data_IF_300101835421
#
_entry.id   IF_300101835421
#
_cell.length_a   1.000
_cell.length_b   1.000
_cell.length_c   1.000
_cell.angle_alpha   90.00
_cell.angle_beta   90.00
_cell.angle_gamma   90.00
#
_symmetry.space_group_name_H-M   'P 1'
#
loop_
_entity.id
_entity.type
_entity.pdbx_description
1 polymer ?
#
# COMPACT_ATOMS: atom_id res chain seq x y z
N UNK A 1 18.57 -15.53 14.08
CA UNK A 1 18.18 -14.53 12.92
C UNK A 1 17.13 -15.33 12.39
N UNK A 2 16.01 -14.52 12.34
CA UNK A 2 15.40 -14.46 10.96
C UNK A 2 14.11 -13.42 10.81
N UNK A 3 14.74 -12.02 10.09
CA UNK A 3 13.69 -11.10 9.69
C UNK A 3 12.49 -11.33 9.54
N UNK A 4 11.40 -11.51 10.66
CA UNK A 4 10.24 -11.08 10.07
C UNK A 4 10.21 -9.82 9.39
N UNK A 5 9.84 -9.85 8.37
CA UNK A 5 9.48 -8.50 7.25
C UNK A 5 8.50 -8.00 8.35
N UNK A 6 9.20 -6.94 8.40
CA UNK A 6 7.93 -5.77 9.49
C UNK A 6 7.36 -5.12 8.65
N UNK A 7 5.81 -5.94 8.16
CA UNK A 7 5.12 -5.43 7.36
C UNK A 7 4.60 -3.95 8.11
N UNK A 8 4.63 -2.80 7.43
CA UNK A 8 4.53 -1.51 7.69
C UNK A 8 2.70 -1.55 7.84
N UNK A 9 2.38 -1.29 8.96
CA UNK A 9 0.63 -1.51 8.72
C UNK A 9 0.34 0.16 8.97
N UNK A 10 -1.25 0.15 8.48
CA UNK A 10 -1.83 1.01 8.63
C UNK A 10 -2.41 1.71 9.34
N UNK A 11 -2.06 2.91 10.21
CA UNK A 11 -2.65 3.04 11.66
C UNK A 11 -2.92 4.15 11.91
N UNK A 12 -3.30 5.28 11.29
CA UNK A 12 -3.99 6.40 10.80
C UNK A 12 -3.90 7.00 10.02
N UNK A 13 -4.64 8.36 10.37
CA UNK A 13 -5.34 9.24 9.50
C UNK A 13 -4.46 10.37 9.14
N UNK A 14 -3.97 11.00 8.38
CA UNK A 14 -2.96 12.11 8.24
C UNK A 14 -4.20 13.01 7.56
N UNK A 15 -4.44 14.57 8.09
CA UNK A 15 -4.58 15.53 7.32
C UNK A 15 -3.85 16.61 7.15
N UNK A 16 -3.27 17.08 5.75
CA UNK A 16 -2.52 18.17 5.42
C UNK A 16 -3.58 19.29 5.16
N UNK A 17 -3.07 20.65 5.41
CA UNK A 17 -3.28 22.07 5.25
C UNK A 17 -2.16 22.72 4.93
N UNK A 18 -2.55 23.38 3.74
CA UNK A 18 -1.12 24.09 2.81
C UNK A 18 -2.17 25.28 3.11
N UNK A 19 -1.11 26.36 3.55
CA UNK A 19 -1.18 28.11 2.62
C UNK A 19 -0.38 28.04 1.93
N UNK A 20 0.11 29.65 1.52
CA UNK A 20 0.82 30.23 0.90
C UNK A 20 2.88 29.74 1.53
N UNK A 21 2.88 29.69 2.41
CA UNK A 21 3.55 30.07 3.17
C UNK A 21 4.01 28.47 4.41
N UNK A 22 2.97 28.04 4.74
CA UNK A 22 3.01 27.03 6.34
C UNK A 22 2.29 26.00 5.21
N UNK A 23 2.76 24.86 5.43
CA UNK A 23 1.93 23.77 5.27
C UNK A 23 1.75 22.90 7.18
N UNK A 24 0.27 22.71 7.76
CA UNK A 24 0.43 22.26 8.80
C UNK A 24 0.20 20.13 8.40
N UNK A 25 0.39 19.96 9.17
CA UNK A 25 0.08 18.42 9.07
C UNK A 25 -0.27 17.95 10.59
N UNK A 26 -1.50 16.96 10.30
CA UNK A 26 -2.27 16.56 11.83
C UNK A 26 -1.86 15.48 11.67
N UNK A 27 -1.51 14.52 12.37
CA UNK A 27 -1.36 12.87 12.18
C UNK A 27 -1.94 12.50 13.57
N UNK A 28 -3.58 11.70 13.45
CA UNK A 28 -4.30 11.09 14.08
C UNK A 28 -3.41 8.90 13.83
N UNK A 29 -3.39 8.49 15.17
CA UNK A 29 -2.93 7.19 14.79
C UNK A 29 -3.59 6.28 16.04
N UNK A 30 -4.28 5.34 15.85
CA UNK A 30 -4.65 4.01 16.58
C UNK A 30 -4.47 2.64 16.29
N UNK A 31 -4.36 1.96 17.40
CA UNK A 31 -4.29 0.51 17.59
C UNK A 31 -2.78 0.01 17.23
N UNK A 32 -1.83 1.25 17.63
CA UNK A 32 -0.76 0.04 18.07
C UNK A 32 -0.73 -0.17 19.56
N UNK A 33 -0.74 -1.41 20.18
CA UNK A 33 -0.24 -1.42 20.90
C UNK A 33 1.10 -1.27 21.60
N UNK A 34 1.13 -0.39 22.52
CA UNK A 34 2.33 0.00 23.19
C UNK A 34 2.44 -0.01 24.40
N UNK A 35 3.52 -0.19 25.17
CA UNK A 35 3.57 -0.69 26.32
C UNK A 35 3.39 1.31 27.17
N UNK A 36 3.05 1.61 28.69
CA UNK A 36 2.91 2.72 28.69
C UNK A 36 3.40 3.91 28.51
N UNK A 37 2.82 4.48 27.15
CA UNK A 37 3.94 5.96 27.18
C UNK A 37 5.36 5.83 26.34
N UNK A 38 4.39 5.38 25.26
CA UNK A 38 5.67 5.37 24.13
C UNK A 38 5.83 6.63 23.13
N UNK A 39 7.30 6.99 22.83
CA UNK A 39 7.44 8.15 21.43
C UNK A 39 7.72 7.25 20.39
N UNK A 40 6.75 8.08 19.47
CA UNK A 40 7.54 7.42 17.72
C UNK A 40 8.29 9.04 17.14
N UNK A 41 8.63 8.67 16.13
CA UNK A 41 9.31 9.49 15.39
C UNK A 41 8.38 9.66 13.94
N UNK A 42 7.75 11.08 13.46
CA UNK A 42 6.98 11.21 12.45
C UNK A 42 8.11 11.42 11.39
N UNK A 43 8.13 10.71 10.33
CA UNK A 43 8.30 10.82 9.07
C UNK A 43 7.64 11.40 7.85
N UNK A 44 8.07 12.29 7.02
CA UNK A 44 7.52 12.67 5.97
C UNK A 44 8.13 11.51 4.61
N UNK A 45 7.80 11.24 3.86
CA UNK A 45 8.46 10.01 2.70
C UNK A 45 8.19 10.74 1.40
N UNK A 46 9.44 11.27 0.76
CA UNK A 46 9.37 12.20 -1.13
C UNK A 46 9.23 10.66 -1.83
N UNK A 47 8.72 11.04 -3.45
CA UNK A 47 9.26 10.44 -4.72
C UNK A 47 10.13 9.86 -4.57
N UNK A 48 11.13 10.08 -4.66
CA UNK A 48 12.71 9.14 -4.28
C UNK A 48 12.85 8.47 -3.48
N UNK A 49 11.75 8.21 -2.33
CA UNK A 49 12.18 7.53 -1.37
C UNK A 49 12.96 8.43 -0.02
N UNK A 50 13.28 9.35 -0.14
CA UNK A 50 13.75 9.94 1.17
C UNK A 50 12.82 10.07 2.12
N UNK A 51 13.17 10.31 3.41
CA UNK A 51 12.62 10.24 4.60
C UNK A 51 13.16 11.29 5.39
N UNK A 52 12.22 12.49 5.36
CA UNK A 52 12.53 13.67 6.25
C UNK A 52 11.36 13.85 7.99
N UNK A 53 12.39 13.83 9.45
CA UNK A 53 12.13 13.77 10.16
C UNK A 53 11.13 14.92 10.56
N UNK A 54 9.97 14.80 10.77
CA UNK A 54 9.09 16.62 11.19
C UNK A 54 8.95 16.59 12.66
N UNK A 55 9.24 15.27 13.48
CA UNK A 55 9.14 15.82 15.13
C UNK A 55 8.78 13.99 15.50
N UNK A 56 8.40 14.32 16.67
CA UNK A 56 7.79 13.41 17.71
C UNK A 56 6.32 13.23 17.79
N UNK A 57 5.69 11.56 18.06
CA UNK A 57 4.54 11.58 18.47
C UNK A 57 4.41 10.86 19.97
N UNK A 58 3.90 11.15 20.61
CA UNK A 58 3.48 10.81 22.03
C UNK A 58 2.48 9.78 21.85
N UNK A 59 2.64 8.21 22.33
CA UNK A 59 1.29 7.56 22.23
C UNK A 59 0.88 7.15 23.26
N UNK A 60 -0.51 7.30 23.84
CA UNK A 60 -1.01 7.10 25.26
C UNK A 60 -2.50 6.17 25.10
N UNK A 61 -2.60 5.13 25.73
CA UNK A 61 -3.67 4.42 25.57
C UNK A 61 -4.37 3.82 24.17
N UNK A 62 -2.67 3.99 23.18
CA UNK A 62 -3.04 3.13 21.86
C UNK A 62 -3.59 4.27 20.50
N UNK A 63 -3.17 4.84 21.19
CA UNK A 63 -3.86 6.53 20.59
C UNK A 63 -2.72 7.71 20.38
N UNK A 64 -2.44 7.85 19.58
CA UNK A 64 -1.40 9.04 19.16
C UNK A 64 -1.78 10.38 18.30
N UNK A 65 -2.05 11.55 18.94
CA UNK A 65 -1.86 12.87 18.00
C UNK A 65 -0.48 13.94 18.19
N UNK A 66 -0.41 14.54 16.90
CA UNK A 66 0.28 15.21 16.91
C UNK A 66 0.09 16.60 15.80
N UNK A 67 0.60 17.71 15.66
CA UNK A 67 0.17 18.76 14.48
C UNK A 67 2.06 19.25 14.29
N UNK A 68 2.20 19.53 13.17
CA UNK A 68 3.42 19.40 13.08
C UNK A 68 3.48 20.71 11.69
N UNK A 69 4.25 21.93 11.83
CA UNK A 69 4.63 23.27 10.84
C UNK A 69 5.49 22.86 9.75
N UNK A 70 5.59 22.60 8.68
CA UNK A 70 6.62 22.73 7.63
C UNK A 70 6.29 24.27 7.20
N UNK A 71 8.09 24.89 7.26
CA UNK A 71 7.97 26.43 6.81
C UNK A 71 8.63 26.63 5.34
N UNK A 72 8.39 27.10 4.57
CA UNK A 72 8.98 27.11 2.89
C UNK A 72 10.29 27.53 2.55
N UNK A 73 10.72 28.84 3.89
CA UNK A 73 12.10 29.57 3.77
C UNK A 73 12.56 29.60 4.91
N UNK A 74 12.66 28.70 5.97
CA UNK A 74 13.35 28.54 7.20
C UNK A 74 13.52 27.66 8.05
N UNK A 75 13.75 26.32 8.57
CA UNK A 75 13.56 25.08 8.36
C UNK A 75 13.75 24.57 9.84
N UNK A 76 13.08 23.71 10.42
CA UNK A 76 13.45 22.34 11.07
C UNK A 76 13.83 21.30 10.62
N UNK A 77 13.07 21.06 9.19
CA UNK A 77 13.39 20.16 8.87
C UNK A 77 13.54 20.47 6.69
N UNK A 78 14.74 19.73 6.11
CA UNK A 78 14.65 20.26 4.67
C UNK A 78 13.49 19.36 4.16
N UNK A 79 13.07 20.14 3.45
CA UNK A 79 11.85 19.67 2.34
C UNK A 79 11.62 20.81 1.12
N UNK A 80 12.18 20.87 -0.20
CA UNK A 80 11.69 21.44 -1.02
C UNK A 80 11.17 21.41 -1.43
N UNK A 81 9.89 22.30 -2.00
CA UNK A 81 8.73 22.23 -2.91
C UNK A 81 8.52 21.57 -3.86
N UNK A 82 9.81 21.01 -4.68
CA UNK A 82 9.79 20.11 -5.58
C UNK A 82 9.55 18.33 -5.12
N UNK A 83 10.25 18.10 -4.19
CA UNK A 83 9.62 16.70 -3.22
C UNK A 83 8.34 16.57 -2.99
N UNK A 84 7.36 15.97 -4.37
CA UNK A 84 5.99 15.98 -4.15
C UNK A 84 6.03 14.53 -2.64
N UNK A 85 5.39 15.02 -1.41
CA UNK A 85 5.05 14.03 -0.77
C UNK A 85 4.57 12.84 -1.28
N UNK A 86 4.92 11.73 -0.46
CA UNK A 86 3.88 10.49 -0.98
C UNK A 86 3.14 10.28 0.30
N UNK A 87 3.84 10.27 1.67
CA UNK A 87 3.53 9.33 2.44
C UNK A 87 4.07 9.97 3.75
N UNK A 88 2.97 9.62 5.13
CA UNK A 88 3.98 9.80 6.31
C UNK A 88 4.03 8.42 6.84
N UNK A 89 5.30 8.58 7.77
CA UNK A 89 5.49 7.19 8.52
C UNK A 89 5.41 7.02 9.85
N UNK A 90 5.19 6.65 10.99
CA UNK A 90 5.87 7.10 12.15
C UNK A 90 6.79 5.53 12.74
N UNK A 91 7.79 5.52 13.17
CA UNK A 91 8.37 4.51 13.98
C UNK A 91 8.26 4.70 15.56
N UNK A 92 8.07 3.72 15.81
CA UNK A 92 7.34 3.76 17.42
C UNK A 92 8.75 2.16 17.80
N UNK A 93 9.50 3.01 18.50
CA UNK A 93 10.92 1.68 18.60
C UNK A 93 11.12 1.02 17.00
N UNK A 94 10.67 -0.47 17.12
CA UNK A 94 11.28 -1.09 16.17
C UNK A 94 9.95 -0.76 14.92
N UNK A 95 8.89 -0.70 15.26
CA UNK A 95 7.96 -1.15 14.36
C UNK A 95 7.50 0.80 13.40
N UNK A 96 7.41 0.48 12.00
CA UNK A 96 7.29 1.36 11.06
C UNK A 96 5.99 1.46 11.06
N UNK A 97 4.94 2.21 10.77
CA UNK A 97 3.66 2.32 10.46
C UNK A 97 3.63 3.47 9.52
N UNK A 98 2.41 3.37 8.91
CA UNK A 98 2.03 4.59 8.09
C UNK A 98 0.60 4.83 8.34
N UNK A 99 0.38 6.23 7.90
CA UNK A 99 -0.82 7.07 7.71
C UNK A 99 -1.54 7.29 6.31
N UNK A 100 -2.89 7.28 6.64
CA UNK A 100 -3.15 7.57 5.31
C UNK A 100 -3.41 8.83 5.26
N UNK A 101 -3.72 9.46 3.87
CA UNK A 101 -3.86 10.71 4.17
C UNK A 101 -6.12 10.76 4.14
N UNK A 102 -6.39 12.24 4.68
CA UNK A 102 -7.87 11.82 5.09
C UNK A 102 -8.95 12.63 3.61
N UNK A 103 -7.90 12.91 2.86
CA UNK A 103 -8.49 14.15 2.45
C UNK A 103 -9.15 13.35 0.83
N UNK A 104 -10.62 13.82 0.57
CA UNK A 104 -10.96 13.69 -0.54
C UNK A 104 -10.76 14.48 -1.64
N UNK A 105 -10.21 15.18 -1.26
CA UNK A 105 -9.27 16.15 -2.22
C UNK A 105 -7.92 16.65 -2.77
N UNK A 106 -7.10 16.16 -1.86
CA UNK A 106 -5.71 16.14 -2.64
C UNK A 106 -5.57 15.14 -3.66
N UNK A 107 -5.17 15.48 -5.32
CA UNK A 107 -5.03 14.81 -6.42
C UNK A 107 -3.52 14.14 -6.20
N UNK A 108 -4.04 13.48 -5.09
CA UNK A 108 -2.45 11.91 -5.35
C UNK A 108 -2.49 11.18 -6.68
N UNK A 109 -1.95 11.84 -7.86
CA UNK A 109 -1.83 11.19 -8.31
C UNK A 109 -1.55 9.64 -8.70
N UNK A 110 -2.25 8.74 -9.82
CA UNK A 110 -2.19 7.33 -9.79
C UNK A 110 -0.67 7.19 -9.69
N UNK A 111 0.34 7.38 -10.06
CA UNK A 111 1.90 7.68 -10.16
C UNK A 111 2.24 7.94 -8.63
N UNK A 112 1.82 8.41 -7.57
CA UNK A 112 1.97 8.89 -6.52
C UNK A 112 1.07 7.82 -5.54
N UNK A 113 0.20 7.21 -5.41
CA UNK A 113 -0.53 6.68 -4.76
C UNK A 113 0.42 4.54 -5.12
N UNK A 114 0.55 4.46 -6.62
CA UNK A 114 1.70 3.59 -6.74
C UNK A 114 2.86 3.49 -5.98
N UNK A 115 3.87 4.52 -5.95
CA UNK A 115 5.33 4.60 -5.43
C UNK A 115 5.11 4.35 -3.57
N UNK A 116 3.42 5.15 -2.83
CA UNK A 116 3.09 5.08 -2.06
C UNK A 116 3.45 3.33 -1.64
N UNK A 117 2.11 2.64 -2.50
CA UNK A 117 2.03 0.97 -2.34
C UNK A 117 3.27 0.25 -2.27
N UNK A 118 4.65 0.78 -3.51
CA UNK A 118 5.67 0.15 -3.14
C UNK A 118 6.46 0.01 -1.81
N UNK A 119 6.12 1.48 -1.21
CA UNK A 119 6.86 1.62 0.21
C UNK A 119 6.76 0.79 0.80
N UNK A 120 5.14 0.14 1.09
CA UNK A 120 4.74 -0.24 1.82
C UNK A 120 4.72 -1.89 1.86
N UNK A 121 4.53 -2.05 0.67
CA UNK A 121 4.29 -3.55 0.22
C UNK A 121 5.35 -3.83 -0.63
N UNK A 122 6.07 -5.09 0.06
CA UNK A 122 7.10 -6.38 -0.56
C UNK A 122 7.22 -6.11 -2.40
N UNK A 123 8.14 -5.70 -2.83
CA UNK A 123 8.39 -5.94 -4.24
C UNK A 123 8.64 -7.52 -4.45
N UNK A 124 7.78 -8.26 -5.55
CA UNK A 124 7.52 -9.43 -5.33
C UNK A 124 8.42 -9.57 -6.71
N UNK A 125 8.85 -10.50 -7.46
CA UNK A 125 9.08 -11.45 -8.96
C UNK A 125 8.01 -12.67 -9.09
N UNK A 126 7.03 -12.68 -9.22
CA UNK A 126 6.36 -14.23 -9.10
C UNK A 126 5.80 -14.83 -10.73
N UNK A 127 6.61 -14.41 -11.81
CA UNK A 127 6.63 -15.13 -12.74
C UNK A 127 8.39 -15.40 -13.30
N UNK A 128 8.30 -16.61 -13.89
CA UNK A 128 9.76 -17.22 -14.37
C UNK A 128 10.30 -16.14 -15.50
N UNK A 129 9.23 -15.57 -16.31
CA UNK A 129 9.05 -14.71 -17.35
C UNK A 129 10.18 -13.10 -16.74
N UNK A 130 11.08 -12.67 -16.90
CA UNK A 130 11.62 -11.26 -17.11
C UNK A 130 10.65 -10.24 -17.99
N UNK A 131 9.59 -9.93 -17.12
CA UNK A 131 8.56 -8.99 -17.79
C UNK A 131 9.66 -7.74 -17.31
N UNK A 132 10.65 -6.81 -18.04
CA UNK A 132 10.82 -5.87 -17.76
C UNK A 132 10.05 -4.75 -17.64
N UNK A 133 8.58 -4.67 -18.00
CA UNK A 133 7.37 -3.88 -18.15
C UNK A 133 6.75 -3.68 -17.09
N UNK A 134 6.91 -5.27 -15.94
CA UNK A 134 5.96 -5.14 -15.10
C UNK A 134 6.55 -4.88 -13.38
N UNK A 135 5.40 -4.52 -12.72
CA UNK A 135 6.30 -4.29 -11.46
C UNK A 135 5.40 -4.82 -10.48
N UNK A 136 5.17 -5.81 -9.55
CA UNK A 136 4.61 -6.14 -8.47
C UNK A 136 4.42 -6.10 -7.10
N UNK A 137 3.53 -5.59 -6.63
CA UNK A 137 3.73 -5.89 -5.50
C UNK A 137 2.76 -6.77 -4.34
N UNK A 138 3.54 -7.42 -3.32
CA UNK A 138 2.41 -8.10 -2.30
C UNK A 138 1.86 -7.81 -1.30
N UNK A 139 0.52 -7.79 -1.67
CA UNK A 139 -0.35 -7.02 -1.01
C UNK A 139 -1.81 -7.93 -0.12
N UNK A 140 -2.45 -7.37 0.67
CA UNK A 140 -3.63 -8.01 1.15
C UNK A 140 -4.90 -7.24 0.74
N UNK A 141 -6.43 -7.79 0.74
CA UNK A 141 -7.71 -7.48 0.95
C UNK A 141 -7.99 -6.19 1.43
N UNK A 142 -7.13 -5.50 2.49
CA UNK A 142 -7.48 -4.38 3.40
C UNK A 142 -6.62 -3.27 2.56
N UNK A 143 -5.82 -3.70 1.50
CA UNK A 143 -5.91 -3.03 0.63
C UNK A 143 -6.74 -2.31 -0.67
N UNK A 144 -7.39 -2.59 -1.13
CA UNK A 144 -8.64 -2.82 -2.07
C UNK A 144 -9.31 -1.41 -1.50
N UNK A 145 -9.39 -0.67 -0.29
CA UNK A 145 -9.59 0.75 0.09
C UNK A 145 -8.56 1.77 -0.53
N UNK A 146 -7.75 1.30 -1.23
CA UNK A 146 -6.79 2.63 -1.80
C UNK A 146 -7.57 2.33 -3.54
N UNK A 147 -8.18 1.82 -4.03
CA UNK A 147 -8.98 1.54 -5.19
C UNK A 147 -9.71 2.49 -5.70
N UNK A 148 -10.80 2.22 -6.87
CA UNK A 148 -11.35 2.57 -7.16
C UNK A 148 -13.08 2.60 -6.73
N UNK A 149 -14.09 3.33 -6.28
CA UNK A 149 -15.32 3.21 -5.40
C UNK A 149 -15.78 1.47 -6.54
N UNK A 150 -15.70 1.46 -7.49
CA UNK A 150 -16.12 0.71 -8.32
C UNK A 150 -15.81 -0.70 -7.85
N UNK A 151 -14.28 -0.95 -7.82
CA UNK A 151 -13.44 -1.81 -7.43
C UNK A 151 -13.50 -2.18 -5.85
N UNK A 152 -14.26 -1.40 -4.97
CA UNK A 152 -14.24 -2.12 -3.37
C UNK A 152 -14.79 -3.10 -2.95
N UNK A 153 -15.80 -3.67 -4.29
CA UNK A 153 -16.76 -4.93 -4.13
C UNK A 153 -15.69 -6.10 -3.87
N UNK A 154 -14.79 -5.96 -4.57
CA UNK A 154 -14.00 -7.23 -3.98
C UNK A 154 -12.94 -6.73 -2.62
N UNK A 155 -12.72 -6.43 -2.06
CA UNK A 155 -12.96 -6.71 -0.41
C UNK A 155 -13.53 -7.89 0.41
N UNK A 156 -14.89 -8.07 -0.61
CA UNK A 156 -16.01 -8.67 -0.08
C UNK A 156 -15.65 -9.95 -1.24
N UNK A 157 -14.89 -9.87 -2.36
CA UNK A 157 -15.23 -11.08 -3.45
C UNK A 157 -14.73 -12.67 -2.69
N UNK A 158 -15.62 -13.28 -2.72
CA UNK A 158 -15.39 -14.81 -2.04
C UNK A 158 -14.26 -15.49 -2.66
N UNK A 159 -14.08 -14.98 -4.15
CA UNK A 159 -13.16 -16.30 -4.85
C UNK A 159 -11.50 -15.52 -4.24
N UNK A 160 -11.41 -14.06 -4.32
CA UNK A 160 -10.52 -13.37 -3.38
C UNK A 160 -10.13 -13.75 -2.02
N UNK A 161 -11.00 -13.40 -1.53
CA UNK A 161 -11.06 -14.08 -0.18
C UNK A 161 -10.72 -15.55 -0.17
N UNK A 162 -11.37 -16.74 -0.68
CA UNK A 162 -10.62 -17.91 -0.80
C UNK A 162 -9.32 -17.96 -0.46
N UNK A 163 -8.82 -17.40 -1.87
CA UNK A 163 -7.15 -17.70 -2.46
C UNK A 163 -6.58 -16.76 -1.08
N UNK A 164 -6.69 -15.89 -0.91
CA UNK A 164 -5.99 -15.05 0.08
C UNK A 164 -6.07 -15.90 1.31
N UNK A 165 -7.24 -16.37 1.73
CA UNK A 165 -7.31 -17.72 2.85
C UNK A 165 -6.41 -19.04 2.26
N UNK A 166 -6.47 -19.27 1.63
CA UNK A 166 -4.97 -19.90 1.49
C UNK A 166 -3.59 -19.79 1.27
N UNK A 167 -2.97 -18.81 0.65
CA UNK A 167 -1.69 -18.07 0.60
C UNK A 167 -1.48 -17.09 1.05
N UNK A 168 -1.76 -16.36 1.70
CA UNK A 168 -2.31 -15.01 2.80
C UNK A 168 -1.61 -13.68 2.33
N UNK A 169 -1.65 -13.90 0.82
CA UNK A 169 -1.38 -12.67 -0.01
C UNK A 169 -2.36 -12.95 -1.15
N UNK A 170 -2.22 -11.60 -2.12
CA UNK A 170 -2.40 -11.25 -3.09
C UNK A 170 -1.75 -10.25 -3.92
N UNK A 171 -1.50 -10.38 -5.24
CA UNK A 171 -0.31 -9.75 -6.04
C UNK A 171 -1.47 -8.21 -6.28
N UNK A 172 -1.02 -7.38 -6.24
CA UNK A 172 -0.94 -6.38 -7.12
C UNK A 172 0.44 -6.02 -8.27
N UNK A 173 -0.43 -5.54 -9.50
CA UNK A 173 0.37 -5.95 -10.76
C UNK A 173 0.69 -3.96 -11.73
N UNK A 174 1.39 -3.69 -11.79
CA UNK A 174 1.41 -2.64 -12.44
C UNK A 174 1.76 -2.80 -13.68
N UNK A 175 1.16 -2.59 -15.07
CA UNK A 175 1.47 -2.67 -16.56
C UNK A 175 1.63 -1.33 -17.44
N UNK A 176 2.42 -0.59 -17.62
CA UNK A 176 2.32 1.21 -18.03
C UNK A 176 1.26 1.39 -17.26
N UNK A 177 0.11 1.98 -17.57
CA UNK A 177 -0.80 3.07 -17.34
C UNK A 177 -1.83 1.96 -16.87
N UNK A 178 -1.98 1.01 -16.39
CA UNK A 178 -2.58 -0.19 -16.35
C UNK A 178 -2.46 -1.04 -14.91
N UNK A 179 -3.68 -1.50 -14.30
CA UNK A 179 -3.40 -1.79 -12.90
C UNK A 179 -4.08 -3.54 -12.41
N UNK A 180 -3.90 -4.39 -12.53
CA UNK A 180 -4.47 -5.52 -12.49
C UNK A 180 -3.98 -6.00 -10.86
N UNK A 181 -5.26 -6.85 -10.42
CA UNK A 181 -5.20 -7.69 -8.89
C UNK A 181 -5.19 -9.09 -9.57
N UNK A 182 -4.10 -9.88 -9.22
CA UNK A 182 -4.11 -11.26 -9.00
C UNK A 182 -4.39 -12.36 -7.58
N UNK A 183 -5.41 -13.29 -7.97
CA UNK A 183 -4.88 -14.04 -7.02
C UNK A 183 -4.55 -15.23 -6.83
N UNK A 184 -3.51 -15.47 -6.45
CA UNK A 184 -2.86 -16.90 -6.57
C UNK A 184 -3.63 -18.64 -6.52
N UNK A 185 -3.32 -19.40 -7.13
CA UNK A 185 -4.29 -20.74 -7.33
C UNK A 185 -3.64 -21.89 -8.06
N UNK A 186 -4.46 -22.41 -8.28
CA UNK A 186 -4.03 -23.93 -9.27
C UNK A 186 -5.05 -23.33 -10.33
N UNK A 187 -3.95 -24.27 -11.27
CA UNK A 187 -5.13 -23.98 -12.64
C UNK A 187 -5.85 -25.75 -12.50
N UNK A 188 -7.38 -25.60 -12.69
CA UNK A 188 -8.43 -26.25 -12.97
C UNK A 188 -9.42 -25.68 -13.73
N UNK A 189 -10.22 -26.47 -14.63
CA UNK A 189 -11.28 -25.74 -15.60
C UNK A 189 -12.26 -25.38 -14.96
N UNK A 190 -12.88 -25.80 -13.36
CA UNK A 190 -13.64 -25.77 -12.51
C UNK A 190 -13.24 -24.40 -12.11
N UNK A 191 -11.81 -24.59 -11.31
CA UNK A 191 -11.41 -23.24 -10.49
C UNK A 191 -11.71 -21.98 -11.84
N UNK A 192 -11.36 -22.13 -12.72
CA UNK A 192 -11.01 -20.98 -13.98
C UNK A 192 -12.90 -20.21 -14.23
N UNK A 193 -13.59 -21.18 -14.42
CA UNK A 193 -14.73 -20.97 -14.63
C UNK A 193 -15.25 -20.37 -13.51
N UNK A 194 -14.93 -20.73 -11.89
CA UNK A 194 -15.32 -20.00 -10.52
C UNK A 194 -14.86 -18.45 -10.85
N UNK A 195 -13.62 -18.12 -11.22
CA UNK A 195 -12.95 -17.56 -11.06
C UNK A 195 -13.44 -16.06 -11.95
N UNK A 196 -13.49 -16.29 -13.37
CA UNK A 196 -14.69 -15.64 -14.02
C UNK A 196 -15.80 -15.93 -14.06
N UNK A 197 -16.62 -16.43 -13.25
CA UNK A 197 -17.88 -15.98 -12.59
C UNK A 197 -17.65 -14.52 -11.65
N UNK A 198 -16.49 -14.23 -10.82
CA UNK A 198 -15.99 -13.53 -9.77
C UNK A 198 -15.39 -12.24 -11.15
N UNK A 199 -15.11 -12.66 -12.25
CA UNK A 199 -14.67 -11.39 -12.61
C UNK A 199 -13.23 -11.45 -13.03
N UNK A 200 -12.46 -12.64 -12.38
CA UNK A 200 -11.44 -12.86 -12.74
C UNK A 200 -11.10 -13.40 -14.18
N UNK A 201 -10.61 -12.96 -14.95
CA UNK A 201 -11.23 -13.78 -16.82
C UNK A 201 -10.21 -13.98 -17.16
N UNK A 202 -8.91 -13.78 -16.29
CA UNK A 202 -7.25 -14.45 -17.25
C UNK A 202 -6.37 -15.35 -16.17
N UNK A 203 -6.13 -16.45 -16.92
CA UNK A 203 -5.33 -17.15 -15.86
C UNK A 203 -3.56 -16.86 -16.25
N UNK A 204 -2.69 -16.53 -15.46
CA UNK A 204 -1.46 -16.71 -15.75
C UNK A 204 -0.30 -17.37 -14.78
N UNK A 205 0.10 -18.50 -15.70
CA UNK A 205 1.39 -19.74 -14.96
C UNK A 205 2.25 -18.70 -14.80
N UNK A 206 3.26 -19.54 -13.63
CA UNK A 206 4.15 -18.83 -13.10
C UNK A 206 5.17 -19.08 -13.97
N UNK A 207 5.40 -20.82 -14.28
CA UNK A 207 6.68 -21.09 -15.58
C UNK A 207 6.19 -20.47 -16.98
N UNK A 208 4.99 -19.08 -17.06
CA UNK A 208 4.72 -18.96 -18.40
C UNK A 208 4.10 -19.92 -19.33
N UNK A 209 3.89 -19.08 -20.37
CA UNK A 209 3.31 -19.54 -21.72
C UNK A 209 1.70 -19.99 -21.28
N UNK A 210 1.27 -21.04 -22.00
CA UNK A 210 -0.27 -21.82 -21.53
C UNK A 210 -0.63 -22.03 -20.41
N UNK A 211 -1.83 -21.47 -19.59
CA UNK A 211 -2.07 -22.57 -18.62
C UNK A 211 -2.75 -24.06 -18.85
N UNK A 212 -2.00 -24.76 -18.16
CA UNK A 212 -2.29 -26.22 -18.03
C UNK A 212 -2.92 -26.99 -16.85
N UNK A 213 -3.84 -27.78 -16.80
CA UNK A 213 -3.90 -28.70 -15.47
C UNK A 213 -2.90 -28.64 -13.98
N UNK A 214 -3.49 -28.15 -13.32
CA UNK A 214 -2.50 -28.14 -12.06
C UNK A 214 -0.95 -27.47 -11.93
N UNK A 215 -1.44 -26.33 -13.08
CA UNK A 215 -0.50 -25.38 -13.02
C UNK A 215 -0.72 -23.95 -12.35
N UNK A 216 0.25 -24.21 -11.12
CA UNK A 216 0.12 -22.74 -10.34
C UNK A 216 0.37 -21.40 -10.84
N UNK A 217 -0.27 -20.46 -10.61
CA UNK A 217 -0.34 -19.05 -11.22
C UNK A 217 -1.43 -18.36 -10.45
N UNK A 218 -1.72 -17.02 -11.35
CA UNK A 218 -2.84 -15.90 -10.92
C UNK A 218 -3.93 -15.61 -11.43
N UNK A 219 -5.10 -15.87 -11.17
CA UNK A 219 -6.06 -15.35 -11.49
C UNK A 219 -5.87 -13.95 -11.48
N UNK A 220 -6.31 -13.19 -12.77
CA UNK A 220 -6.15 -11.70 -12.89
C UNK A 220 -7.71 -11.13 -13.12
N UNK A 221 -7.44 -9.89 -12.42
CA UNK A 221 -8.92 -8.94 -12.93
C UNK A 221 -7.78 -7.70 -12.89
N UNK A 222 -8.40 -6.97 -13.77
CA UNK A 222 -8.08 -5.24 -14.35
C UNK A 222 -9.33 -4.55 -13.01
N UNK A 223 -8.01 -3.54 -12.01
CA UNK A 223 -8.40 -2.41 -11.19
C UNK A 223 -8.15 -1.10 -11.48
N UNK A 224 -8.91 -0.14 -10.58
CA UNK A 224 -8.83 1.22 -11.18
C UNK A 224 -7.96 1.83 -9.72
N UNK A 225 -6.75 2.41 -9.90
CA UNK A 225 -6.95 3.94 -9.13
C UNK A 225 -7.78 5.06 -8.74
N UNK A 226 -8.37 4.65 -7.58
CA UNK A 226 -9.09 6.34 -6.99
C UNK A 226 -7.90 7.76 -8.12
#
# INVERSE_FOLDING_TARGET
>A
MNCLDKKKRNIGFVKMTADDLNTRISVYMRGLYVEKGMKGSVYLIGKANEEHIIGELFIQNNVGYGEYQIRKNGMTCNYEKDEEIIGISILVGDVRCMCRFQSEETCIQKEDLWLKMKYIYPTVHPFEENHIEKEYLSITPNEISFFSKEDHSLQKNEFLLKGYGNYKYIILIREKESYLIGVPGIYYLTEAANAKKNGFWKFSPVKGGKPYEGAFGYYLKQIRFH
#
